data_IF_974860992279
#
_entry.id   IF_974860992279
#
_cell.length_a   1.000
_cell.length_b   1.000
_cell.length_c   1.000
_cell.angle_alpha   90.00
_cell.angle_beta   90.00
_cell.angle_gamma   90.00
#
_symmetry.space_group_name_H-M   'P 1'
#
loop_
_entity.id
_entity.type
_entity.pdbx_description
1 polymer ?
#
# COMPACT_ATOMS: atom_id res chain seq x y z
N UNK A 1 4.25 -38.41 16.41
CA UNK A 1 3.04 -37.86 15.17
C UNK A 1 3.33 -38.64 14.40
N UNK A 2 2.43 -39.46 13.09
CA UNK A 2 3.23 -39.95 12.44
C UNK A 2 2.65 -38.76 10.96
N UNK A 3 4.22 -38.93 10.33
CA UNK A 3 3.76 -37.68 9.28
C UNK A 3 2.84 -37.81 8.26
N UNK A 4 2.02 -37.06 7.70
CA UNK A 4 0.60 -37.25 7.16
C UNK A 4 1.63 -37.91 6.06
N UNK A 5 1.15 -38.84 5.11
CA UNK A 5 1.53 -39.25 3.94
C UNK A 5 0.72 -37.99 2.99
N UNK A 6 0.71 -37.89 1.71
CA UNK A 6 0.64 -37.23 0.83
C UNK A 6 -0.96 -37.18 0.69
N UNK A 7 -1.48 -38.70 0.25
CA UNK A 7 -2.78 -39.33 -0.09
C UNK A 7 -3.47 -38.89 1.45
N UNK A 8 -2.94 -38.99 2.89
CA UNK A 8 -3.87 -38.17 4.00
C UNK A 8 -4.10 -36.82 3.99
N UNK A 9 -2.94 -36.47 3.13
CA UNK A 9 -3.14 -34.58 3.46
C UNK A 9 -4.13 -34.59 1.88
N UNK A 10 -4.35 -35.56 0.97
CA UNK A 10 -5.71 -35.10 -0.17
C UNK A 10 -7.02 -34.98 0.47
N UNK A 11 -6.91 -36.28 1.41
CA UNK A 11 -8.38 -36.51 2.04
C UNK A 11 -9.06 -35.23 3.09
N UNK A 12 -7.98 -34.59 3.95
CA UNK A 12 -7.92 -33.71 4.49
C UNK A 12 -8.36 -32.15 3.79
N UNK A 13 -7.75 -32.44 2.50
CA UNK A 13 -8.11 -31.17 1.69
C UNK A 13 -9.46 -31.15 1.41
N UNK A 14 -9.79 -32.36 0.85
CA UNK A 14 -11.12 -32.75 0.44
C UNK A 14 -12.26 -32.45 1.40
N UNK A 15 -12.39 -32.77 2.80
CA UNK A 15 -12.95 -32.77 3.78
C UNK A 15 -12.76 -31.20 4.01
N UNK A 16 -11.65 -30.73 4.19
CA UNK A 16 -11.59 -29.41 4.35
C UNK A 16 -12.70 -28.33 3.09
N UNK A 17 -12.76 -29.19 1.93
CA UNK A 17 -13.64 -28.24 0.37
C UNK A 17 -15.01 -28.25 0.77
N UNK A 18 -15.39 -29.61 1.62
CA UNK A 18 -16.55 -30.09 2.06
C UNK A 18 -17.34 -29.26 3.21
N UNK A 19 -16.26 -28.37 3.72
CA UNK A 19 -16.93 -27.87 5.33
C UNK A 19 -17.54 -26.47 5.02
N UNK A 20 -18.51 -25.69 5.37
CA UNK A 20 -18.65 -24.75 5.15
C UNK A 20 -17.51 -23.36 6.34
N UNK A 21 -17.15 -22.46 4.88
CA UNK A 21 -15.76 -21.72 6.21
C UNK A 21 -16.09 -20.77 7.55
N UNK A 22 -15.02 -20.77 7.86
CA UNK A 22 -15.24 -19.83 9.25
C UNK A 22 -15.61 -21.06 10.08
N UNK A 23 -16.21 -22.31 10.15
CA UNK A 23 -16.61 -23.46 11.69
C UNK A 23 -15.46 -23.63 12.21
N UNK A 24 -15.41 -23.86 13.26
CA UNK A 24 -14.38 -24.36 14.28
C UNK A 24 -14.01 -25.82 13.96
N UNK A 25 -14.51 -26.39 12.95
CA UNK A 25 -14.30 -28.09 12.46
C UNK A 25 -13.70 -27.28 11.10
N UNK A 26 -13.33 -26.18 10.29
CA UNK A 26 -12.98 -25.75 9.41
C UNK A 26 -11.65 -25.52 9.80
N UNK A 27 -11.02 -24.56 10.30
CA UNK A 27 -10.18 -23.85 11.52
C UNK A 27 -8.99 -24.89 11.60
N UNK A 28 -9.38 -26.23 12.24
CA UNK A 28 -8.92 -27.49 13.04
C UNK A 28 -8.48 -28.47 12.01
N UNK A 29 -9.41 -28.50 10.78
CA UNK A 29 -9.46 -29.29 9.54
C UNK A 29 -7.53 -28.20 8.67
N UNK A 30 -7.79 -26.72 8.85
CA UNK A 30 -7.00 -26.22 7.70
C UNK A 30 -5.43 -26.10 8.88
N UNK A 31 -5.40 -25.89 10.16
CA UNK A 31 -4.49 -26.51 10.91
C UNK A 31 -3.80 -28.21 10.73
N UNK A 32 -4.64 -28.71 10.64
CA UNK A 32 -4.02 -30.24 10.38
C UNK A 32 -3.42 -30.55 9.18
N UNK A 33 -3.71 -29.62 7.82
CA UNK A 33 -3.36 -29.88 6.67
C UNK A 33 -1.96 -28.62 6.89
N UNK A 34 -1.96 -27.29 7.44
CA UNK A 34 -0.52 -26.57 7.86
C UNK A 34 0.20 -27.42 8.77
N UNK A 35 0.20 -28.56 9.65
CA UNK A 35 0.77 -29.22 10.38
C UNK A 35 1.52 -30.17 9.91
N UNK A 36 0.52 -30.72 8.83
CA UNK A 36 0.94 -32.09 7.96
C UNK A 36 2.15 -31.57 6.54
N UNK A 37 1.89 -30.40 6.08
CA UNK A 37 2.40 -29.93 4.87
C UNK A 37 3.98 -29.68 5.52
N UNK A 38 3.80 -28.98 6.62
CA UNK A 38 5.07 -28.62 7.62
C UNK A 38 6.12 -30.11 7.98
N UNK A 39 5.54 -30.83 8.59
CA UNK A 39 6.02 -31.75 8.87
C UNK A 39 6.45 -33.27 7.61
N UNK A 40 5.83 -32.97 6.50
CA UNK A 40 6.10 -33.69 5.30
C UNK A 40 7.49 -33.69 4.79
N UNK A 41 7.86 -32.69 5.11
CA UNK A 41 10.02 -32.66 4.48
C UNK A 41 9.89 -32.56 3.29
N UNK A 42 8.73 -32.55 2.34
CA UNK A 42 8.66 -32.39 1.10
C UNK A 42 8.03 -31.26 0.12
N UNK A 43 8.51 -30.60 0.83
CA UNK A 43 8.81 -28.94 0.60
C UNK A 43 10.03 -28.58 -0.20
N UNK A 44 9.58 -27.73 -1.17
CA UNK A 44 10.99 -27.41 -2.33
C UNK A 44 11.60 -26.28 -1.35
N UNK A 45 12.84 -26.95 -1.05
CA UNK A 45 14.21 -25.76 -0.13
C UNK A 45 14.68 -25.63 -1.03
N UNK A 46 15.20 -23.70 -1.00
CA UNK A 46 16.21 -22.83 -1.49
C UNK A 46 16.96 -22.08 -0.59
N UNK A 47 18.06 -21.34 -1.05
CA UNK A 47 18.86 -21.03 -0.30
C UNK A 47 18.65 -19.57 -0.25
N UNK A 48 17.72 -18.86 -1.27
CA UNK A 48 17.10 -17.62 -0.88
C UNK A 48 16.59 -16.96 0.01
N UNK A 49 17.79 -15.58 0.51
CA UNK A 49 16.98 -14.55 1.35
C UNK A 49 15.89 -14.31 1.40
N UNK A 50 15.26 -14.69 0.33
CA UNK A 50 13.22 -14.39 0.41
C UNK A 50 12.17 -15.79 0.54
N UNK A 51 13.36 -16.66 0.98
CA UNK A 51 12.71 -18.05 0.82
C UNK A 51 11.88 -18.17 1.88
N UNK A 52 11.75 -17.82 2.94
CA UNK A 52 11.10 -18.09 3.85
C UNK A 52 9.41 -17.07 3.69
N UNK A 53 9.51 -15.48 3.02
CA UNK A 53 8.90 -14.92 3.09
C UNK A 53 7.72 -15.85 1.53
N UNK A 54 8.82 -16.15 0.53
CA UNK A 54 8.05 -16.94 -0.82
C UNK A 54 7.01 -18.27 -0.48
N UNK A 55 8.02 -19.39 0.62
CA UNK A 55 6.87 -19.98 1.28
C UNK A 55 5.81 -19.63 1.84
N UNK A 56 5.76 -18.77 3.23
CA UNK A 56 4.43 -18.01 4.21
C UNK A 56 3.39 -17.82 3.15
N UNK A 57 3.93 -16.56 1.68
CA UNK A 57 2.79 -16.20 1.24
C UNK A 57 2.22 -17.32 0.08
N UNK A 58 3.23 -18.33 -0.20
CA UNK A 58 2.45 -19.55 -1.15
C UNK A 58 1.63 -20.18 -0.19
N UNK A 59 1.74 -20.75 0.98
CA UNK A 59 0.82 -21.38 2.22
C UNK A 59 -0.57 -20.80 1.95
N UNK A 60 -0.23 -19.54 2.44
CA UNK A 60 -1.47 -18.47 2.49
C UNK A 60 -2.37 -18.79 1.66
N UNK A 61 -1.66 -18.65 -0.12
CA UNK A 61 -2.76 -18.55 -0.96
C UNK A 61 -3.13 -20.08 -1.45
N UNK A 62 -2.55 -21.14 -0.84
CA UNK A 62 -3.03 -22.35 -1.17
C UNK A 62 -4.11 -22.53 -0.26
N UNK A 63 -3.98 -22.41 0.86
CA UNK A 63 -4.75 -22.66 2.24
C UNK A 63 -6.15 -21.81 2.10
N UNK A 64 -5.72 -20.58 1.58
CA UNK A 64 -7.39 -20.14 1.17
C UNK A 64 -8.09 -19.94 -0.14
N UNK A 65 -7.27 -20.55 -1.15
CA UNK A 65 -7.83 -21.05 -2.44
C UNK A 65 -8.06 -22.77 -2.47
N UNK A 66 -8.34 -23.07 -1.64
CA UNK A 66 -8.48 -24.98 -1.52
C UNK A 66 -9.63 -25.26 -2.74
N UNK A 67 -10.59 -24.29 -2.81
CA UNK A 67 -11.26 -24.58 -3.92
C UNK A 67 -10.99 -24.61 -5.31
N UNK A 68 -9.66 -23.72 -5.82
CA UNK A 68 -9.21 -23.88 -6.80
C UNK A 68 -8.26 -25.21 -7.05
N UNK A 69 -7.71 -25.30 -6.07
CA UNK A 69 -6.91 -27.25 -6.36
C UNK A 69 -7.98 -27.89 -6.18
N UNK A 70 -8.95 -28.33 -5.74
CA UNK A 70 -10.28 -29.30 -5.67
C UNK A 70 -10.93 -29.59 -6.89
N UNK A 71 -10.72 -28.13 -7.69
CA UNK A 71 -12.16 -28.18 -8.74
C UNK A 71 -10.85 -28.24 -9.97
N UNK A 72 -9.88 -27.41 -9.83
CA UNK A 72 -8.84 -27.87 -11.01
C UNK A 72 -7.67 -28.94 -11.35
N UNK A 73 -6.88 -29.19 -10.11
CA UNK A 73 -6.19 -29.34 -10.16
C UNK A 73 -5.89 -30.93 -9.15
N UNK A 74 -6.96 -31.06 -8.07
CA UNK A 74 -6.77 -32.40 -7.84
C UNK A 74 -6.61 -33.44 -8.24
N UNK A 75 -7.24 -33.64 -9.86
CA UNK A 75 -7.39 -34.42 -10.88
C UNK A 75 -5.40 -35.04 -11.48
N UNK A 76 -4.86 -33.54 -11.43
CA UNK A 76 -3.83 -33.12 -12.14
C UNK A 76 -2.15 -33.70 -11.41
N UNK A 77 -2.58 -33.33 -10.26
CA UNK A 77 -1.51 -33.26 -9.15
C UNK A 77 -1.66 -33.05 -7.78
N UNK A 78 -0.97 -33.41 -7.04
CA UNK A 78 -0.48 -34.17 -5.69
C UNK A 78 -0.73 -32.83 -5.02
N UNK A 79 -1.04 -32.33 -3.62
CA UNK A 79 -1.51 -31.43 -2.90
C UNK A 79 0.09 -30.72 -2.76
N UNK A 80 1.32 -31.37 -1.82
CA UNK A 80 2.45 -31.04 -1.91
C UNK A 80 2.93 -30.13 -3.22
N UNK A 81 2.76 -31.08 -4.22
CA UNK A 81 2.99 -30.61 -5.75
C UNK A 81 2.87 -29.16 -6.10
N UNK A 82 1.60 -29.16 -6.20
CA UNK A 82 0.86 -27.72 -6.25
C UNK A 82 0.81 -26.99 -5.27
N UNK A 83 1.70 -26.97 -4.13
CA UNK A 83 2.55 -25.91 -2.97
C UNK A 83 3.29 -25.76 -3.87
N UNK A 84 4.37 -26.75 -3.61
CA UNK A 84 5.75 -26.57 -4.60
C UNK A 84 6.05 -25.80 -5.28
N UNK A 85 5.06 -26.03 -6.35
CA UNK A 85 4.13 -25.24 -7.86
C UNK A 85 4.27 -23.64 -7.26
N UNK A 86 3.83 -23.54 -6.65
CA UNK A 86 3.24 -22.01 -5.98
C UNK A 86 4.29 -21.37 -5.64
N UNK A 87 5.17 -22.09 -4.54
CA UNK A 87 6.42 -21.60 -4.06
C UNK A 87 7.95 -21.55 -5.13
N UNK A 88 7.98 -21.95 -6.42
CA UNK A 88 8.95 -21.80 -7.16
C UNK A 88 7.91 -20.22 -7.65
N UNK A 89 6.91 -20.16 -7.98
CA UNK A 89 5.96 -19.54 -8.91
C UNK A 89 6.27 -17.97 -7.79
N UNK A 90 6.74 -17.99 -6.96
CA UNK A 90 6.85 -16.74 -6.03
C UNK A 90 8.16 -16.74 -5.53
N UNK A 91 9.22 -17.34 -5.31
CA UNK A 91 10.62 -17.23 -5.74
C UNK A 91 10.82 -16.71 -6.85
N UNK A 92 10.32 -16.80 -8.21
CA UNK A 92 10.44 -16.51 -9.54
C UNK A 92 10.08 -14.67 -9.62
N UNK A 93 8.83 -14.69 -8.72
CA UNK A 93 8.36 -13.35 -9.01
C UNK A 93 9.60 -12.09 -8.17
N UNK A 94 9.96 -13.08 -6.99
CA UNK A 94 10.60 -12.43 -6.15
C UNK A 94 12.19 -11.45 -6.97
N UNK A 95 12.65 -13.29 -7.46
CA UNK A 95 13.97 -12.91 -8.52
C UNK A 95 13.63 -11.79 -9.60
N UNK A 96 12.42 -11.74 -10.12
CA UNK A 96 12.00 -10.77 -11.32
C UNK A 96 11.91 -9.46 -10.57
N UNK A 97 11.42 -9.34 -9.70
CA UNK A 97 11.50 -7.87 -8.69
C UNK A 97 12.62 -7.55 -8.70
N UNK A 98 13.57 -8.36 -7.86
CA UNK A 98 14.87 -7.63 -7.60
C UNK A 98 16.08 -7.32 -8.66
N UNK A 99 15.69 -8.47 -10.04
CA UNK A 99 16.51 -8.19 -11.23
C UNK A 99 15.89 -6.78 -11.88
N UNK A 100 14.37 -6.23 -11.78
CA UNK A 100 14.04 -5.22 -11.94
C UNK A 100 14.34 -4.05 -11.32
N UNK A 101 14.88 -4.05 -10.02
CA UNK A 101 15.02 -3.28 -9.43
C UNK A 101 16.81 -3.00 -9.70
N UNK A 102 17.23 -4.00 -9.44
CA UNK A 102 19.16 -3.81 -9.85
C UNK A 102 19.17 -3.25 -11.31
N UNK A 103 18.31 -3.75 -12.39
CA UNK A 103 17.87 -2.91 -13.93
C UNK A 103 17.90 -1.22 -13.41
N UNK A 104 16.80 -1.35 -13.04
CA UNK A 104 16.74 0.54 -12.51
C UNK A 104 17.69 1.21 -11.93
N UNK A 105 18.57 0.79 -11.16
CA UNK A 105 19.76 1.01 -10.03
C UNK A 105 20.89 0.88 -11.26
N UNK A 106 21.06 -0.17 -11.98
CA UNK A 106 22.02 0.34 -12.53
C UNK A 106 22.15 0.80 -13.73
N UNK A 107 20.73 1.43 -14.40
CA UNK A 107 20.40 2.33 -15.61
C UNK A 107 20.61 3.98 -14.64
N UNK A 108 20.45 4.09 -13.43
CA UNK A 108 21.06 5.07 -13.18
C UNK A 108 22.43 5.47 -12.86
N UNK A 109 23.52 4.22 -12.46
CA UNK A 109 24.77 4.12 -12.78
C UNK A 109 25.37 4.04 -13.57
N UNK A 110 24.52 3.99 -14.81
CA UNK A 110 25.67 3.82 -16.14
C UNK A 110 25.51 5.23 -16.59
N UNK A 111 24.83 5.97 -15.98
CA UNK A 111 24.97 7.28 -16.99
C UNK A 111 26.19 8.02 -16.43
N UNK A 112 26.45 7.90 -15.07
CA UNK A 112 27.98 8.32 -14.04
C UNK A 112 29.08 7.38 -14.26
N UNK A 113 29.57 6.80 -15.44
CA UNK A 113 30.62 5.94 -15.72
C UNK A 113 31.64 6.91 -15.50
N UNK A 114 32.36 7.55 -14.21
CA UNK A 114 33.40 7.63 -13.94
C UNK A 114 33.27 8.00 -12.84
N UNK A 115 33.45 7.63 -11.44
CA UNK A 115 34.09 7.82 -10.10
C UNK A 115 33.94 6.65 -8.95
N UNK A 116 34.93 5.86 -8.77
CA UNK A 116 35.96 5.22 -7.92
C UNK A 116 35.52 5.62 -6.53
N UNK A 117 34.75 6.77 -6.12
CA UNK A 117 34.18 7.04 -4.37
C UNK A 117 32.92 6.67 -4.24
N UNK A 118 32.47 5.97 -3.91
CA UNK A 118 30.76 6.05 -3.57
C UNK A 118 30.76 5.70 -1.87
N UNK A 119 31.84 6.52 -1.07
CA UNK A 119 31.17 6.59 0.26
C UNK A 119 31.73 8.16 0.91
N UNK A 120 32.22 8.78 -0.09
CA UNK A 120 33.03 10.26 0.72
C UNK A 120 31.81 11.37 -0.42
N UNK A 121 31.14 10.78 -1.50
CA UNK A 121 30.36 12.23 -2.29
C UNK A 121 29.06 11.45 -2.16
N UNK A 122 28.06 11.45 -1.26
CA UNK A 122 26.81 11.35 -1.05
C UNK A 122 26.50 12.65 -1.42
N UNK A 123 26.51 14.10 -2.02
CA UNK A 123 25.62 15.17 -1.90
C UNK A 123 24.20 14.56 -1.87
N UNK A 124 23.66 14.40 -0.66
CA UNK A 124 22.34 14.56 -0.79
C UNK A 124 21.98 15.18 -1.52
N UNK A 125 20.61 14.50 -2.28
CA UNK A 125 19.90 15.11 -3.19
C UNK A 125 19.01 16.69 -2.62
N UNK A 126 20.14 17.45 -2.50
CA UNK A 126 19.67 18.78 -2.11
C UNK A 126 18.52 19.94 -3.00
N UNK A 127 17.99 19.23 -3.74
CA UNK A 127 17.10 19.35 -4.16
C UNK A 127 15.60 19.52 -3.66
N UNK A 128 15.57 19.54 -2.16
CA UNK A 128 14.16 19.93 -1.62
C UNK A 128 13.81 20.72 -1.47
N UNK A 129 14.73 21.88 -2.32
CA UNK A 129 14.56 23.79 -2.28
C UNK A 129 13.06 23.64 -3.40
N UNK A 130 12.88 23.46 -4.38
CA UNK A 130 11.92 23.64 -5.55
C UNK A 130 10.36 23.39 -4.64
N UNK A 131 10.18 21.54 -3.53
CA UNK A 131 9.10 22.07 -3.27
C UNK A 131 9.18 22.63 -1.93
N UNK A 132 9.83 22.96 -0.90
CA UNK A 132 9.45 23.98 0.00
C UNK A 132 9.51 25.63 -0.34
N UNK A 133 10.10 25.50 -1.48
CA UNK A 133 9.96 27.10 -1.85
C UNK A 133 8.61 27.34 -2.30
N UNK A 134 8.10 26.60 -3.13
CA UNK A 134 6.52 26.47 -3.34
C UNK A 134 5.72 26.60 -2.77
N UNK A 135 5.93 25.73 -1.13
CA UNK A 135 5.16 25.38 -0.25
C UNK A 135 5.16 26.84 0.85
N UNK A 136 6.32 27.34 0.58
CA UNK A 136 6.24 28.32 1.29
C UNK A 136 5.69 29.88 0.48
N UNK A 137 5.97 30.07 -0.88
CA UNK A 137 5.51 31.11 -1.59
C UNK A 137 3.53 30.52 -1.71
N UNK A 138 3.52 29.57 -1.43
CA UNK A 138 1.85 29.04 -1.34
C UNK A 138 1.56 29.79 -0.12
N UNK A 139 2.06 29.29 1.13
CA UNK A 139 1.66 29.73 2.06
C UNK A 139 1.41 31.21 2.44
N UNK A 140 2.77 32.21 1.83
CA UNK A 140 2.60 33.03 1.99
C UNK A 140 1.95 33.87 1.56
N UNK A 141 1.15 33.31 0.16
CA UNK A 141 0.05 33.91 -0.81
C UNK A 141 -0.93 33.84 0.05
N UNK A 142 -1.32 32.41 0.50
CA UNK A 142 -2.55 32.03 1.07
C UNK A 142 -2.92 33.67 2.38
N UNK A 143 -1.47 33.83 2.97
CA UNK A 143 -1.85 34.91 4.37
C UNK A 143 -2.03 36.21 3.94
N UNK A 144 -1.13 36.95 2.77
CA UNK A 144 -1.31 37.60 2.53
C UNK A 144 -2.71 38.37 1.61
N UNK A 145 -2.95 36.88 1.31
CA UNK A 145 -4.23 37.11 0.43
C UNK A 145 -4.61 38.67 -0.76
N UNK A 146 -3.25 38.94 -1.66
CA UNK A 146 -3.45 40.12 -2.20
C UNK A 146 -4.12 40.95 -2.59
N UNK A 147 -5.35 39.59 -3.36
CA UNK A 147 -6.18 39.84 -4.36
C UNK A 147 -7.59 40.07 -3.61
N UNK A 148 -7.56 39.77 -2.27
CA UNK A 148 -8.60 39.31 -1.45
C UNK A 148 -9.76 38.65 -2.04
N UNK A 149 -9.25 36.99 -2.46
CA UNK A 149 -10.01 35.93 -3.22
C UNK A 149 -10.64 35.29 -2.32
N UNK A 150 -9.05 34.84 -1.55
CA UNK A 150 -9.43 33.68 -0.23
C UNK A 150 -10.33 34.02 0.89
N UNK A 151 -10.39 35.92 1.14
CA UNK A 151 -11.28 36.31 2.22
C UNK A 151 -12.71 36.27 1.77
N UNK A 152 -12.64 37.20 0.26
CA UNK A 152 -14.36 37.50 -0.10
C UNK A 152 -14.88 35.59 -0.51
N UNK A 153 -14.59 35.06 -0.64
CA UNK A 153 -15.15 33.46 -0.56
C UNK A 153 -15.38 33.01 0.59
N UNK A 154 -16.66 33.75 1.25
CA UNK A 154 -17.34 32.78 2.56
C UNK A 154 -18.09 31.70 2.51
N UNK A 155 -18.07 30.81 2.91
CA UNK A 155 -18.83 30.07 3.24
C UNK A 155 -20.50 30.44 3.39
N UNK A 156 -20.99 30.11 2.98
CA UNK A 156 -22.46 30.41 2.83
C UNK A 156 -23.06 29.88 4.38
N UNK A 157 -22.80 28.67 5.26
CA UNK A 157 -23.69 28.17 5.96
C UNK A 157 -22.69 28.95 7.32
N UNK A 158 -21.30 29.00 7.01
CA UNK A 158 -20.70 29.59 8.06
C UNK A 158 -20.15 31.11 7.89
N UNK A 159 -20.64 31.59 7.82
CA UNK A 159 -20.27 33.79 7.45
C UNK A 159 -18.53 33.54 7.98
N UNK A 160 -18.10 33.12 9.34
CA UNK A 160 -16.92 33.22 9.77
C UNK A 160 -15.46 32.08 8.90
N UNK A 161 -16.20 31.37 8.63
CA UNK A 161 -14.97 30.55 7.78
C UNK A 161 -15.48 31.18 6.33
N UNK A 162 -14.00 31.49 6.05
CA UNK A 162 -13.53 32.04 4.27
C UNK A 162 -12.48 30.93 3.83
N UNK A 163 -12.21 31.37 2.57
CA UNK A 163 -11.73 30.09 1.73
C UNK A 163 -9.84 30.03 2.83
N UNK A 164 -9.58 31.29 2.96
CA UNK A 164 -8.29 31.45 3.66
C UNK A 164 -8.44 30.53 4.58
N UNK A 165 -9.13 30.54 5.47
CA UNK A 165 -8.96 30.16 7.03
C UNK A 165 -9.07 28.51 6.75
N UNK A 166 -9.67 28.41 5.80
CA UNK A 166 -9.90 27.07 5.76
C UNK A 166 -9.14 26.04 4.90
N UNK A 167 -8.25 27.13 4.59
CA UNK A 167 -6.94 26.07 3.66
C UNK A 167 -5.69 26.14 4.42
N UNK A 168 -5.69 27.57 5.16
CA UNK A 168 -4.56 27.57 6.08
C UNK A 168 -4.36 26.79 7.86
N UNK A 169 -5.38 26.09 7.77
CA UNK A 169 -6.06 24.90 8.89
C UNK A 169 -5.74 23.70 8.35
N UNK A 170 -6.19 23.69 7.15
CA UNK A 170 -5.75 22.34 6.34
C UNK A 170 -4.40 21.51 5.95
N UNK A 171 -3.89 23.03 5.64
CA UNK A 171 -2.19 22.98 5.34
C UNK A 171 -1.53 22.69 6.55
N UNK A 172 -1.76 23.33 7.36
CA UNK A 172 -1.24 23.05 8.95
C UNK A 172 -1.30 21.72 9.49
N UNK A 173 -2.49 21.25 9.50
CA UNK A 173 -2.61 20.08 9.97
C UNK A 173 -2.36 18.78 9.17
N UNK A 174 -1.31 18.57 9.11
CA UNK A 174 -1.03 17.03 8.52
C UNK A 174 -1.52 16.29 9.33
N UNK A 175 -2.15 15.36 8.03
CA UNK A 175 -3.30 14.13 8.09
C UNK A 175 -4.37 14.06 9.06
N UNK A 176 -5.06 15.37 9.40
CA UNK A 176 -6.65 15.56 10.09
C UNK A 176 -7.75 15.14 9.36
N UNK A 177 -9.07 14.42 9.68
CA UNK A 177 -9.90 14.53 9.31
C UNK A 177 -10.57 15.44 9.61
N UNK A 178 -11.60 15.62 8.39
CA UNK A 178 -12.64 16.58 8.08
C UNK A 178 -13.40 17.27 9.50
N UNK A 179 -13.78 16.25 10.00
CA UNK A 179 -14.54 16.15 11.56
C UNK A 179 -13.56 17.18 12.32
N UNK A 180 -12.76 16.59 12.65
CA UNK A 180 -11.52 17.18 13.49
C UNK A 180 -11.52 18.89 13.15
N UNK A 181 -11.33 19.53 11.82
CA UNK A 181 -11.14 20.21 11.06
C UNK A 181 -12.13 21.13 11.29
N UNK A 182 -13.52 20.46 11.43
CA UNK A 182 -14.64 21.30 11.74
C UNK A 182 -15.03 21.91 13.39
N UNK A 183 -14.32 20.79 14.21
CA UNK A 183 -14.60 20.86 15.46
C UNK A 183 -13.48 22.42 16.04
N UNK A 184 -12.32 22.41 15.34
CA UNK A 184 -10.96 23.39 15.30
C UNK A 184 -11.79 24.31 15.46
N UNK A 185 -12.53 24.99 14.42
CA UNK A 185 -13.56 25.81 13.59
C UNK A 185 -14.60 26.37 14.05
N UNK A 186 -15.07 25.58 15.36
CA UNK A 186 -16.17 25.91 15.99
C UNK A 186 -17.59 25.46 15.32
N UNK A 187 -17.28 24.26 14.25
CA UNK A 187 -18.69 24.10 13.45
C UNK A 187 -18.93 22.34 14.43
N UNK A 188 -20.07 22.02 14.09
CA UNK A 188 -20.45 20.68 14.93
C UNK A 188 -19.87 19.73 14.03
N UNK A 189 -19.25 18.85 14.70
CA UNK A 189 -18.43 17.24 13.82
C UNK A 189 -19.18 16.80 12.51
N UNK A 190 -20.66 17.12 12.50
CA UNK A 190 -21.33 16.53 11.07
C UNK A 190 -21.41 17.41 10.26
N UNK A 191 -20.56 18.66 10.34
CA UNK A 191 -20.50 19.82 9.14
C UNK A 191 -18.76 19.23 8.78
N UNK A 192 -18.25 18.36 9.11
CA UNK A 192 -17.12 17.99 8.57
C UNK A 192 -17.44 17.56 6.83
N UNK A 193 -18.07 16.45 6.56
CA UNK A 193 -18.74 16.50 5.44
C UNK A 193 -18.69 17.79 4.40
N UNK A 194 -19.15 18.58 4.61
CA UNK A 194 -19.75 19.91 4.02
C UNK A 194 -18.59 20.91 3.96
N UNK A 195 -18.03 20.89 4.90
CA UNK A 195 -16.71 21.51 4.51
C UNK A 195 -15.76 20.96 3.96
N UNK A 196 -15.38 19.40 3.87
CA UNK A 196 -14.78 18.63 2.52
C UNK A 196 -15.45 19.14 1.00
N UNK A 197 -16.70 18.98 0.95
CA UNK A 197 -17.28 19.44 -0.59
C UNK A 197 -16.50 20.12 -0.79
N UNK A 198 -17.03 21.50 0.05
CA UNK A 198 -16.99 22.98 -0.10
C UNK A 198 -15.52 23.62 -0.21
N UNK A 199 -14.24 22.23 0.43
CA UNK A 199 -13.28 23.07 0.19
C UNK A 199 -12.59 22.15 -0.76
N UNK A 200 -12.98 21.03 -1.98
CA UNK A 200 -12.87 20.82 -2.78
C UNK A 200 -13.43 21.57 -4.08
N UNK A 201 -14.56 21.69 -3.73
CA UNK A 201 -15.16 22.90 -5.10
C UNK A 201 -14.60 24.30 -5.00
N UNK A 202 -14.37 25.17 -4.39
CA UNK A 202 -13.93 26.71 -3.93
C UNK A 202 -12.43 26.56 -3.89
N UNK A 203 -11.81 25.86 -2.83
CA UNK A 203 -10.27 25.80 -2.37
C UNK A 203 -9.13 25.21 -3.64
N UNK A 204 -9.82 23.85 -3.92
CA UNK A 204 -9.11 23.70 -4.87
C UNK A 204 -8.60 24.26 -6.02
N UNK A 205 -9.40 25.08 -6.69
CA UNK A 205 -9.97 24.75 -8.37
C UNK A 205 -8.80 26.81 -7.77
N UNK A 206 -8.81 27.17 -6.87
CA UNK A 206 -7.80 28.60 -6.54
C UNK A 206 -6.94 28.15 -6.21
N UNK A 207 -6.43 27.39 -5.60
CA UNK A 207 -5.05 26.61 -5.76
C UNK A 207 -4.20 26.88 -7.08
N UNK A 208 -4.89 25.73 -7.57
CA UNK A 208 -4.70 25.07 -9.20
C UNK A 208 -4.38 26.11 -10.12
N UNK A 209 -5.81 27.36 -10.24
CA UNK A 209 -5.14 28.32 -10.50
C UNK A 209 -3.90 29.24 -10.35
N UNK A 210 -3.27 29.34 -9.04
CA UNK A 210 -2.21 30.21 -8.39
C UNK A 210 -0.88 28.59 -8.96
N UNK A 211 -1.59 27.57 -8.95
CA UNK A 211 -0.27 27.38 -9.73
C UNK A 211 0.12 27.09 -10.68
N UNK A 212 -0.30 27.14 -11.57
CA UNK A 212 -0.66 27.31 -13.25
C UNK A 212 -0.04 28.40 -13.32
N UNK A 213 -0.62 29.85 -13.04
CA UNK A 213 -0.26 31.40 -12.60
C UNK A 213 1.67 31.59 -12.51
N UNK A 214 1.66 30.59 -11.47
CA UNK A 214 3.11 30.22 -11.12
C UNK A 214 4.09 29.45 -11.98
N UNK A 215 3.73 28.85 -12.84
CA UNK A 215 3.78 27.40 -13.70
C UNK A 215 4.52 26.03 -12.65
N UNK A 216 4.09 26.21 -11.66
CA UNK A 216 4.48 24.89 -11.13
C UNK A 216 3.65 23.77 -11.54
N UNK A 217 2.45 23.90 -12.01
CA UNK A 217 1.46 22.97 -12.92
C UNK A 217 1.65 23.42 -14.62
#
# INVERSE_FOLDING_TARGET
>A
MAVPNDDQLQKLVMEAHATELGTPKYIRLIDRIFIGVMNSKKLWKSKEVFYEDALQEALEYCLQNLTEYVEQYSKLQRFMTWINDWVRKKLRLYRDRQNRQRKRQINIYSADKDKDDLLEELPSRTDLNPSLSMWNELLEWIETDPEKVLISRKCKRFAFINAQVLLLRKLSLDNTSWETVAEDLGCPTSEGKYLAQWYSRYCNPIIREWGENKGFI
#
